data_IF_911175187738
#
_entry.id   IF_911175187738
#
_cell.length_a   1.000
_cell.length_b   1.000
_cell.length_c   1.000
_cell.angle_alpha   90.00
_cell.angle_beta   90.00
_cell.angle_gamma   90.00
#
_symmetry.space_group_name_H-M   'P 1'
#
loop_
_entity.id
_entity.type
_entity.pdbx_description
1 polymer ?
#
# COMPACT_ATOMS: atom_id res chain seq x y z
N UNK A 1 -4.36 3.73 -26.77
CA UNK A 1 -4.79 4.56 -25.18
C UNK A 1 -4.22 3.33 -24.49
N UNK A 2 -3.43 3.06 -23.41
CA UNK A 2 -3.54 2.49 -22.42
C UNK A 2 -4.58 1.85 -21.99
N UNK A 3 -4.66 0.65 -21.12
CA UNK A 3 -5.66 0.22 -20.44
C UNK A 3 -5.79 0.86 -19.41
N UNK A 4 -6.76 0.68 -18.59
CA UNK A 4 -6.71 1.58 -17.26
C UNK A 4 -6.65 0.30 -16.30
N UNK A 5 -5.08 1.23 -15.70
CA UNK A 5 -4.93 0.31 -14.32
C UNK A 5 -5.13 0.82 -12.99
N UNK A 6 -5.00 -0.01 -12.15
CA UNK A 6 -5.43 0.08 -10.54
C UNK A 6 -4.43 -0.38 -9.88
N UNK A 7 -3.97 0.08 -8.66
CA UNK A 7 -3.38 -0.01 -7.96
C UNK A 7 -4.15 -1.11 -6.74
N UNK A 8 -2.90 -1.72 -6.83
CA UNK A 8 -3.47 -2.97 -5.45
C UNK A 8 -3.28 -2.69 -3.97
N UNK A 9 -3.76 -3.72 -2.85
CA UNK A 9 -3.08 -3.44 -1.55
C UNK A 9 -1.56 -4.14 -1.60
N UNK A 10 -1.07 -4.86 -2.28
CA UNK A 10 0.11 -5.08 -2.40
C UNK A 10 0.95 -4.39 -3.36
N UNK A 11 0.50 -3.50 -3.51
CA UNK A 11 2.02 -2.42 -4.86
C UNK A 11 1.75 -2.71 -5.75
N UNK A 12 1.36 -3.34 -5.97
CA UNK A 12 0.94 -3.76 -7.49
C UNK A 12 -0.34 -3.30 -8.38
N UNK A 13 -0.57 -3.34 -9.51
CA UNK A 13 -1.17 -3.16 -10.45
C UNK A 13 -1.71 -4.06 -11.09
N UNK A 14 -3.01 -4.11 -11.77
CA UNK A 14 -4.11 -4.40 -12.40
C UNK A 14 -5.42 -4.02 -13.00
N UNK A 15 -5.50 -4.73 -14.19
CA UNK A 15 -6.72 -3.68 -14.92
C UNK A 15 -7.99 -3.91 -14.59
N UNK A 16 -8.75 -2.89 -14.66
CA UNK A 16 -10.38 -2.94 -13.78
C UNK A 16 -11.01 -3.82 -14.13
N UNK A 17 -11.01 -4.66 -14.89
CA UNK A 17 -11.51 -5.82 -15.24
C UNK A 17 -11.68 -6.79 -13.96
N UNK A 18 -9.84 -6.78 -13.29
CA UNK A 18 -9.80 -7.74 -12.32
C UNK A 18 -10.02 -7.28 -10.84
N UNK A 19 -10.27 -5.77 -11.16
CA UNK A 19 -10.37 -4.87 -9.89
C UNK A 19 -11.58 -5.21 -9.78
N UNK A 20 -12.80 -5.06 -10.94
CA UNK A 20 -13.80 -5.57 -10.91
C UNK A 20 -14.70 -7.38 -9.80
N UNK A 21 -13.97 -7.81 -10.07
CA UNK A 21 -13.81 -9.59 -9.53
C UNK A 21 -13.40 -9.25 -8.17
N UNK A 22 -12.20 -8.55 -7.77
CA UNK A 22 -11.54 -8.91 -6.65
C UNK A 22 -11.43 -7.73 -5.95
N UNK A 23 -12.53 -6.87 -6.00
CA UNK A 23 -12.20 -5.65 -5.23
C UNK A 23 -11.55 -5.39 -3.48
N UNK A 24 -11.85 -6.58 -2.88
CA UNK A 24 -10.74 -6.85 -1.49
C UNK A 24 -9.47 -6.58 -1.65
N UNK A 25 -8.69 -6.54 -3.05
CA UNK A 25 -7.23 -6.39 -2.71
C UNK A 25 -7.18 -5.05 -3.82
N UNK A 26 -7.88 -3.72 -3.84
CA UNK A 26 -8.10 -2.63 -3.61
C UNK A 26 -8.28 -1.65 -2.33
N UNK A 27 -8.30 -2.76 -1.32
CA UNK A 27 -8.39 -1.75 0.19
C UNK A 27 -6.81 -0.97 0.46
N UNK A 28 -6.56 -0.29 0.85
CA UNK A 28 -5.77 0.66 1.23
C UNK A 28 -4.83 1.07 -0.20
N UNK A 29 -5.07 0.85 -1.29
CA UNK A 29 -4.49 1.23 -2.26
C UNK A 29 -3.61 2.51 -3.01
N UNK A 30 -4.38 3.29 -2.40
CA UNK A 30 -3.18 4.64 -2.23
C UNK A 30 -2.37 4.75 -1.48
N UNK A 31 -2.64 4.53 -0.04
CA UNK A 31 -1.45 4.47 0.73
C UNK A 31 -0.28 3.71 0.61
N UNK A 32 -0.67 2.46 -0.27
CA UNK A 32 0.46 1.46 -0.83
C UNK A 32 1.04 1.81 -2.03
N UNK A 33 0.46 2.26 -2.89
CA UNK A 33 1.00 3.65 -4.21
C UNK A 33 1.95 4.42 -3.43
N UNK A 34 1.85 5.54 -2.39
CA UNK A 34 2.87 6.15 -1.40
C UNK A 34 3.63 4.98 -1.09
N UNK A 35 4.01 4.36 -0.50
CA UNK A 35 5.10 3.83 -0.02
C UNK A 35 5.88 3.00 -0.58
N UNK A 36 5.51 2.44 -2.20
CA UNK A 36 5.81 1.81 -3.38
C UNK A 36 6.89 3.25 -3.83
N UNK A 37 6.33 4.60 -3.65
CA UNK A 37 6.74 5.49 -4.96
C UNK A 37 7.47 5.65 -3.38
N UNK A 38 7.80 6.17 -2.26
CA UNK A 38 8.49 6.67 -1.12
C UNK A 38 9.80 5.35 -1.38
N UNK A 39 9.47 4.17 -1.47
CA UNK A 39 10.94 3.15 -1.22
C UNK A 39 11.83 3.65 -2.92
N UNK A 40 10.79 3.68 -3.78
CA UNK A 40 11.72 3.85 -5.30
C UNK A 40 12.68 5.03 -5.23
N UNK A 41 11.99 6.43 -4.50
CA UNK A 41 12.42 7.73 -4.37
C UNK A 41 13.79 7.54 -3.37
N UNK A 42 13.70 6.66 -2.04
CA UNK A 42 14.21 6.32 -1.22
C UNK A 42 15.75 5.78 -1.86
N UNK A 43 15.26 4.46 -2.81
CA UNK A 43 16.52 3.97 -3.65
C UNK A 43 17.43 4.60 -4.48
N UNK A 44 16.47 5.52 -5.02
CA UNK A 44 17.63 6.37 -5.85
C UNK A 44 18.74 7.02 -5.09
N UNK A 45 18.44 7.40 -3.16
CA UNK A 45 18.97 8.22 -2.50
C UNK A 45 20.03 7.02 -1.67
N UNK A 46 20.09 5.55 -2.33
CA UNK A 46 20.60 4.90 -1.62
C UNK A 46 20.43 4.48 -0.29
N UNK A 47 19.18 4.86 0.08
CA UNK A 47 18.26 4.73 1.33
C UNK A 47 17.47 3.23 1.49
N UNK A 48 17.68 2.19 1.94
CA UNK A 48 17.36 1.05 1.73
C UNK A 48 16.10 0.89 3.06
N UNK A 49 16.08 1.27 3.85
CA UNK A 49 15.55 1.06 5.01
C UNK A 49 14.60 2.76 5.72
N UNK A 50 13.50 2.72 5.96
CA UNK A 50 12.70 4.17 5.92
C UNK A 50 11.50 3.59 6.64
N UNK A 51 10.87 4.38 7.32
CA UNK A 51 9.34 4.46 7.63
C UNK A 51 8.98 5.99 7.07
N UNK A 52 7.43 5.26 6.33
CA UNK A 52 6.93 5.98 5.16
C UNK A 52 6.07 6.77 6.24
N UNK A 53 5.20 8.12 6.05
CA UNK A 53 4.22 8.71 6.72
C UNK A 53 3.30 9.62 5.77
N UNK A 54 2.10 9.21 5.37
CA UNK A 54 0.97 9.88 5.10
C UNK A 54 -0.38 10.13 5.86
N UNK A 55 0.21 12.19 6.05
CA UNK A 55 -1.06 12.21 7.33
C UNK A 55 -2.01 12.94 5.84
N UNK A 56 -3.23 12.59 6.22
CA UNK A 56 -4.30 13.37 5.85
C UNK A 56 -4.87 14.66 6.77
N UNK A 57 -6.06 15.27 6.63
CA UNK A 57 -6.80 15.86 7.32
C UNK A 57 -7.86 14.61 8.65
N UNK A 58 -7.53 13.58 8.41
CA UNK A 58 -8.23 12.49 9.22
C UNK A 58 -7.67 11.71 9.81
N UNK A 59 -6.81 11.04 8.87
CA UNK A 59 -6.03 9.58 9.18
C UNK A 59 -4.56 10.37 8.94
N UNK A 60 -3.28 9.22 9.17
CA UNK A 60 -2.73 9.25 9.49
C UNK A 60 -1.80 7.45 9.17
N UNK A 61 -1.33 7.48 7.83
CA UNK A 61 -1.06 6.21 7.33
C UNK A 61 0.87 5.89 7.36
N UNK A 62 0.99 5.03 8.12
CA UNK A 62 2.47 4.87 8.41
C UNK A 62 2.52 3.23 7.75
N UNK A 63 4.19 3.23 7.31
CA UNK A 63 4.50 1.86 6.89
C UNK A 63 5.94 1.83 7.17
N UNK A 64 6.06 0.78 7.15
CA UNK A 64 8.13 0.28 6.90
C UNK A 64 8.96 -0.28 5.54
N UNK A 65 9.42 0.32 5.57
CA UNK A 65 10.26 -0.29 4.15
C UNK A 65 11.37 -0.57 4.83
N UNK A 66 12.27 -2.28 4.02
CA UNK A 66 13.18 -2.71 4.78
C UNK A 66 14.04 -3.50 3.65
N UNK A 67 15.18 -3.24 3.97
CA UNK A 67 16.04 -3.63 2.84
C UNK A 67 15.50 -3.33 0.70
N UNK A 68 14.80 -2.04 1.17
CA UNK A 68 14.35 -1.39 -0.19
C UNK A 68 13.09 -1.60 -0.81
N UNK A 69 12.44 -2.69 0.16
CA UNK A 69 11.13 -3.29 -0.24
C UNK A 69 9.93 -3.23 0.74
N UNK A 70 9.17 -2.53 0.56
CA UNK A 70 7.56 -2.03 1.27
C UNK A 70 7.26 -4.11 2.01
N UNK A 71 7.21 -4.21 3.37
CA UNK A 71 6.46 -5.44 4.25
C UNK A 71 5.05 -5.62 3.86
N UNK A 72 5.30 -6.84 3.65
CA UNK A 72 3.70 -7.44 3.04
C UNK A 72 3.45 -8.61 4.39
N UNK A 73 2.31 -8.14 4.66
CA UNK A 73 1.03 -8.92 5.87
C UNK A 73 -0.12 -9.53 4.88
N UNK A 74 -0.50 -10.73 5.85
CA UNK A 74 -1.67 -11.32 4.54
C UNK A 74 -2.85 -11.89 5.83
N UNK A 75 -2.65 -10.56 7.31
CA UNK A 75 -3.50 -10.71 8.10
C UNK A 75 -3.51 -9.64 8.84
N UNK A 76 -3.63 -8.76 8.12
CA UNK A 76 -4.39 -7.35 8.43
C UNK A 76 -5.66 -7.00 8.66
N UNK A 77 -6.00 -6.21 9.69
CA UNK A 77 -7.07 -5.39 10.02
C UNK A 77 -7.49 -4.40 8.73
N UNK A 78 -8.82 -4.05 8.50
CA UNK A 78 -9.49 -3.00 7.73
C UNK A 78 -10.71 -2.76 8.47
N UNK A 79 -10.22 -1.88 9.68
CA UNK A 79 -11.82 -1.17 10.80
C UNK A 79 -11.50 -2.42 11.23
N UNK A 80 -12.53 -3.19 11.68
CA UNK A 80 -12.79 -4.15 12.64
C UNK A 80 -13.00 -5.67 11.67
N UNK A 81 -12.70 -5.47 10.23
CA UNK A 81 -12.70 -6.69 9.68
C UNK A 81 -11.22 -7.64 9.11
N UNK A 82 -11.37 -8.64 9.74
CA UNK A 82 -10.17 -9.31 9.59
C UNK A 82 -9.90 -9.72 8.05
N UNK A 83 -8.55 -9.31 7.13
CA UNK A 83 -8.60 -9.39 5.19
C UNK A 83 -7.39 -10.33 5.39
N UNK A 84 -7.68 -11.13 4.74
CA UNK A 84 -6.75 -12.46 4.03
C UNK A 84 -5.62 -12.60 3.11
N UNK A 85 -5.45 -11.30 2.51
CA UNK A 85 -5.28 -11.34 0.94
C UNK A 85 -3.88 -10.28 1.14
N UNK A 86 -2.79 -10.64 0.56
CA UNK A 86 -1.50 -10.04 0.65
C UNK A 86 -1.59 -8.55 0.63
N UNK A 87 -1.18 -7.84 1.26
CA UNK A 87 -1.04 -6.02 1.60
C UNK A 87 -0.20 -6.04 1.87
N UNK A 88 0.73 -4.14 1.45
CA UNK A 88 1.69 -3.58 2.21
C UNK A 88 1.19 -3.47 3.85
N UNK A 89 1.56 -3.39 4.44
CA UNK A 89 1.44 -3.75 6.03
C UNK A 89 1.73 -2.01 6.86
N UNK A 90 0.40 -1.58 6.30
CA UNK A 90 0.34 -0.30 6.75
C UNK A 90 -0.77 0.19 8.04
N UNK A 91 0.04 0.58 8.93
CA UNK A 91 -1.61 1.23 9.86
C UNK A 91 -1.32 2.29 9.95
N UNK A 92 -2.59 2.46 9.88
CA UNK A 92 -3.65 3.87 10.15
C UNK A 92 -4.19 4.49 11.63
N UNK A 93 -3.64 5.62 11.58
CA UNK A 93 -3.39 6.12 12.57
C UNK A 93 -4.58 7.28 12.76
N UNK A 94 -5.80 6.98 13.53
CA UNK A 94 -6.58 8.08 13.61
C UNK A 94 -6.86 9.31 14.73
N UNK A 95 -7.01 10.87 14.35
CA UNK A 95 -6.84 11.50 15.24
C UNK A 95 -9.10 12.02 15.74
#
# INVERSE_FOLDING_TARGET
RPDLEIMQSNGGIITADIARTRPVNTLLSGPAAGVQGASYVAGLAGIENLITMDMGGTSCDVSLVEGGDPMVATDVEVGEYPVNVPMIDIHTVGA
#
